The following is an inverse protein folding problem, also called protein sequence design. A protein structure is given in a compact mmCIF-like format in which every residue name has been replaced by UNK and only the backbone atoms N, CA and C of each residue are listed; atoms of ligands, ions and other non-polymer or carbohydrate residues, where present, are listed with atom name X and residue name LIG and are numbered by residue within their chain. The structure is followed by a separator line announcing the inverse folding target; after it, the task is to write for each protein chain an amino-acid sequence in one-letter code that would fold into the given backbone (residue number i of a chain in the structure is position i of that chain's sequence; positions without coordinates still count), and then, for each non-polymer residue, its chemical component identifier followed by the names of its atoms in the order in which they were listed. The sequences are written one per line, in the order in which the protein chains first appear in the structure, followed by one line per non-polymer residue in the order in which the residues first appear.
data_IF_076848845774
#
_entry.id   IF_076848845774
#
_cell.length_a   1.000
_cell.length_b   1.000
_cell.length_c   1.000
_cell.angle_alpha   90.00
_cell.angle_beta   90.00
_cell.angle_gamma   90.00
#
_symmetry.space_group_name_H-M   'P 1'
#
loop_
_entity.id
_entity.type
_entity.pdbx_description
1 polymer ?
#
# COMPACT_ATOMS: atom_id res chain seq x y z
N UNK A 1 44.74 -11.87 -43.57
CA UNK A 1 44.09 -12.09 -42.36
C UNK A 1 44.34 -11.40 -41.23
N UNK A 2 45.34 -10.77 -40.81
CA UNK A 2 45.59 -10.39 -39.79
C UNK A 2 44.56 -8.92 -39.11
N UNK A 3 44.24 -8.44 -40.03
CA UNK A 3 43.79 -7.21 -40.13
C UNK A 3 42.18 -7.53 -40.03
N UNK A 4 41.50 -8.70 -40.69
CA UNK A 4 40.29 -9.19 -40.42
C UNK A 4 39.94 -9.35 -39.32
N UNK A 5 40.49 -10.10 -38.63
CA UNK A 5 41.03 -11.02 -36.87
C UNK A 5 40.41 -9.46 -36.14
N UNK A 6 41.45 -8.51 -36.23
CA UNK A 6 41.56 -7.31 -35.51
C UNK A 6 40.00 -6.74 -35.61
N UNK A 7 39.74 -6.46 -36.53
CA UNK A 7 38.09 -6.10 -37.39
C UNK A 7 37.16 -6.87 -36.37
N UNK A 8 37.04 -8.24 -36.80
CA UNK A 8 36.23 -9.13 -35.39
C UNK A 8 36.40 -8.69 -34.11
N UNK A 9 37.26 -8.66 -33.87
CA UNK A 9 37.53 -8.43 -32.26
C UNK A 9 37.14 -7.07 -32.22
N UNK A 10 37.14 -6.10 -32.31
CA UNK A 10 36.51 -4.60 -31.87
C UNK A 10 35.10 -4.57 -32.17
N UNK A 11 34.49 -5.14 -33.28
CA UNK A 11 33.29 -5.43 -33.32
C UNK A 11 32.56 -5.97 -31.91
N UNK A 12 33.10 -7.53 -31.67
CA UNK A 12 32.53 -7.78 -30.89
C UNK A 12 32.83 -7.17 -29.57
N UNK A 13 33.79 -6.24 -29.06
CA UNK A 13 34.31 -5.39 -28.00
C UNK A 13 33.27 -4.55 -27.97
N UNK A 14 32.89 -3.89 -28.98
CA UNK A 14 31.92 -2.31 -28.97
C UNK A 14 30.67 -3.35 -28.45
N UNK A 15 29.94 -4.25 -29.29
CA UNK A 15 28.84 -5.21 -28.96
C UNK A 15 28.94 -5.64 -27.23
N UNK A 16 29.40 -6.21 -26.94
CA UNK A 16 30.03 -6.16 -25.39
C UNK A 16 29.31 -4.96 -24.59
N UNK A 17 30.14 -4.15 -24.62
CA UNK A 17 30.09 -2.96 -24.19
C UNK A 17 28.24 -2.01 -24.37
N UNK A 18 28.54 -2.20 -25.62
CA UNK A 18 27.23 -1.57 -25.79
C UNK A 18 25.45 -2.05 -25.12
N UNK A 19 25.90 -3.66 -25.03
CA UNK A 19 24.98 -4.22 -24.38
C UNK A 19 24.72 -4.17 -22.78
N UNK A 20 26.09 -4.24 -21.75
CA UNK A 20 26.03 -3.55 -20.92
C UNK A 20 25.71 -2.02 -20.62
N UNK A 21 25.98 -1.25 -20.98
CA UNK A 21 25.24 -0.07 -21.39
C UNK A 21 23.46 0.13 -21.64
N UNK A 22 23.46 -0.89 -22.36
CA UNK A 22 21.85 -1.19 -22.62
C UNK A 22 21.45 -1.80 -21.06
N UNK A 23 21.87 -2.70 -20.46
CA UNK A 23 21.58 -3.83 -19.44
C UNK A 23 21.24 -2.38 -18.10
N UNK A 24 22.54 -2.06 -18.02
CA UNK A 24 22.30 -1.36 -16.94
C UNK A 24 21.06 -0.13 -17.29
N UNK A 25 21.07 0.96 -17.80
CA UNK A 25 20.05 1.75 -18.66
C UNK A 25 19.00 1.45 -17.95
N UNK A 26 18.45 -0.55 -18.57
CA UNK A 26 16.97 -1.12 -18.05
C UNK A 26 16.94 -0.85 -16.59
N UNK A 27 18.11 -1.42 -16.19
CA UNK A 27 18.03 -1.49 -14.25
C UNK A 27 17.90 -0.24 -13.82
N UNK A 28 18.08 1.05 -14.53
CA UNK A 28 17.95 1.99 -13.48
C UNK A 28 16.78 2.61 -13.89
N UNK A 29 16.48 2.21 -15.04
CA UNK A 29 14.51 2.59 -15.77
C UNK A 29 13.43 1.94 -14.50
N UNK A 30 14.04 0.82 -14.53
CA UNK A 30 13.37 0.03 -13.16
C UNK A 30 13.49 0.29 -11.79
N UNK A 31 14.82 0.68 -11.15
CA UNK A 31 14.35 1.31 -9.93
C UNK A 31 13.82 2.50 -9.95
N UNK A 32 14.12 3.70 -10.96
CA UNK A 32 13.43 4.94 -11.06
C UNK A 32 11.93 4.94 -10.99
N UNK A 33 11.23 3.44 -12.11
CA UNK A 33 9.79 3.39 -11.69
C UNK A 33 9.68 3.12 -10.00
N UNK A 34 10.40 1.50 -9.50
CA UNK A 34 9.91 1.64 -8.55
C UNK A 34 9.93 2.64 -7.34
N UNK A 35 11.24 4.15 -7.48
CA UNK A 35 10.97 4.90 -6.47
C UNK A 35 9.97 5.69 -6.89
N UNK A 36 9.84 6.34 -7.82
CA UNK A 36 8.36 7.42 -8.51
C UNK A 36 6.97 6.20 -7.73
N UNK A 37 6.58 4.91 -7.94
CA UNK A 37 5.54 4.45 -7.66
C UNK A 37 5.27 4.54 -5.93
N UNK A 38 6.58 5.42 -5.24
CA UNK A 38 5.88 5.22 -3.98
C UNK A 38 5.55 6.59 -3.22
N UNK A 39 5.75 7.29 -4.28
CA UNK A 39 4.85 8.72 -4.42
C UNK A 39 3.89 8.95 -5.16
N UNK A 40 2.48 8.52 -4.72
CA UNK A 40 1.46 9.24 -4.92
C UNK A 40 0.06 8.38 -4.65
N UNK A 41 0.17 7.41 -3.35
CA UNK A 41 -1.31 8.07 -2.73
C UNK A 41 -1.04 8.13 -1.06
N UNK A 42 -1.11 9.40 -0.75
CA UNK A 42 -0.44 9.92 0.91
C UNK A 42 -0.71 9.13 1.63
N UNK A 43 0.47 8.71 2.15
CA UNK A 43 0.28 7.86 4.16
C UNK A 43 -0.69 9.39 4.53
N UNK A 44 -1.78 8.73 5.56
CA UNK A 44 -2.74 9.28 5.65
C UNK A 44 -3.24 8.60 6.99
N UNK A 45 -3.69 9.41 8.24
CA UNK A 45 -4.68 8.72 9.04
C UNK A 45 -5.81 9.30 9.14
N UNK A 46 -7.23 8.19 9.41
CA UNK A 46 -8.13 8.82 9.27
C UNK A 46 -8.97 8.41 10.15
N UNK A 47 -9.57 8.70 11.44
CA UNK A 47 -10.39 8.00 12.40
C UNK A 47 -11.97 7.81 11.49
N UNK A 48 -12.04 6.49 11.52
CA UNK A 48 -13.17 5.78 11.13
C UNK A 48 -14.31 5.72 11.86
N UNK A 49 -13.68 5.09 13.18
CA UNK A 49 -14.60 4.88 14.11
C UNK A 49 -14.51 5.85 15.53
N UNK A 50 -15.22 6.32 16.40
CA UNK A 50 -14.71 6.95 17.25
C UNK A 50 -16.70 7.24 18.10
N UNK A 51 -16.46 7.86 19.18
CA UNK A 51 -17.99 8.29 19.90
C UNK A 51 -17.79 9.63 19.52
N UNK A 52 -17.15 10.26 18.74
CA UNK A 52 -17.77 11.54 18.05
C UNK A 52 -17.39 11.51 16.47
N UNK A 53 -18.51 11.80 15.78
CA UNK A 53 -18.44 11.57 14.24
C UNK A 53 -18.56 13.26 13.94
N UNK A 54 -17.68 13.35 12.22
CA UNK A 54 -18.54 14.73 11.54
C UNK A 54 -19.10 14.11 10.36
N UNK A 55 -19.61 14.96 9.46
CA UNK A 55 -20.94 15.41 7.94
C UNK A 55 -21.51 13.75 8.31
N UNK A 56 -21.24 12.56 8.04
CA UNK A 56 -22.50 11.51 7.42
C UNK A 56 -21.63 10.51 7.92
N UNK A 57 -20.50 10.34 8.89
CA UNK A 57 -20.24 9.11 9.95
C UNK A 57 -21.08 8.90 10.84
N UNK A 58 -21.28 7.93 11.43
CA UNK A 58 -22.09 7.36 12.60
C UNK A 58 -20.87 7.31 13.92
N UNK A 59 -21.29 7.91 14.65
CA UNK A 59 -20.58 7.67 16.15
C UNK A 59 -21.07 6.52 17.00
N UNK A 60 -20.19 6.34 18.08
CA UNK A 60 -20.24 4.89 18.68
C UNK A 60 -19.34 4.77 19.42
N UNK A 61 -19.90 4.22 21.25
CA UNK A 61 -18.46 3.86 21.94
C UNK A 61 -17.51 2.69 21.20
N UNK A 62 -16.38 3.63 20.97
CA UNK A 62 -15.54 2.45 20.43
C UNK A 62 -14.06 3.75 19.87
N UNK A 63 -13.33 2.78 19.26
CA UNK A 63 -12.23 3.69 17.98
C UNK A 63 -12.11 2.40 17.20
N UNK A 64 -11.63 3.23 16.22
CA UNK A 64 -11.15 2.70 14.74
C UNK A 64 -10.37 3.90 13.82
N UNK A 65 -8.96 3.84 13.80
CA UNK A 65 -8.52 4.47 12.58
C UNK A 65 -7.85 3.22 11.49
N UNK A 66 -8.08 3.89 10.11
CA UNK A 66 -7.20 3.78 8.72
C UNK A 66 -6.60 4.36 8.81
N UNK A 67 -4.99 3.50 8.34
CA UNK A 67 -3.80 4.01 8.69
C UNK A 67 -2.97 4.02 7.40
N UNK A 68 -2.67 4.73 6.30
CA UNK A 68 -2.36 4.09 4.97
C UNK A 68 -0.68 4.85 5.55
N UNK A 69 0.14 3.50 5.36
CA UNK A 69 2.00 3.86 4.96
C UNK A 69 2.77 3.55 4.55
N UNK A 70 3.06 4.07 3.22
CA UNK A 70 3.76 3.50 2.34
C UNK A 70 3.10 2.55 1.80
N UNK A 71 3.43 1.38 1.50
CA UNK A 71 2.87 0.10 0.86
C UNK A 71 1.70 -0.54 1.59
N UNK A 72 1.47 -0.02 3.50
CA UNK A 72 1.13 -0.92 3.81
C UNK A 72 -0.82 -0.60 3.97
N UNK A 73 -1.94 -1.02 4.66
CA UNK A 73 -2.67 -0.19 4.98
C UNK A 73 -3.42 -1.00 6.51
N UNK A 74 -3.21 -0.26 7.32
CA UNK A 74 -3.84 -0.91 8.40
C UNK A 74 -4.86 -0.40 8.99
N UNK A 75 -5.61 -1.46 9.30
CA UNK A 75 -6.97 -0.74 10.58
C UNK A 75 -6.35 -1.32 11.89
N UNK A 76 -6.57 -0.05 12.74
CA UNK A 76 -5.93 -0.25 14.05
C UNK A 76 -7.34 -0.19 14.84
N UNK A 77 -7.67 -0.53 15.72
CA UNK A 77 -9.02 -1.38 16.21
C UNK A 77 -10.61 -1.61 15.25
N UNK A 78 -11.61 -1.94 15.94
CA UNK A 78 -12.80 -2.26 14.75
C UNK A 78 -13.95 -1.24 15.41
N UNK A 79 -13.90 -0.78 16.24
CA UNK A 79 -15.28 -0.24 16.89
C UNK A 79 -15.55 -1.04 17.53
N UNK A 80 -17.27 -0.27 18.26
CA UNK A 80 -18.12 -1.38 18.99
C UNK A 80 -18.84 -2.05 18.06
N UNK A 81 -19.25 -1.53 16.91
CA UNK A 81 -19.96 -2.49 15.78
C UNK A 81 -19.35 -2.37 14.83
N UNK A 82 -19.67 -3.84 13.74
CA UNK A 82 -19.44 -3.85 12.76
C UNK A 82 -20.11 -3.26 11.39
N UNK A 83 -21.48 -3.05 11.27
CA UNK A 83 -22.01 -2.16 10.99
C UNK A 83 -21.89 -0.79 10.98
N UNK A 84 -21.73 -0.04 11.88
CA UNK A 84 -21.24 1.37 12.51
C UNK A 84 -19.65 1.57 11.39
N UNK A 85 -18.93 0.50 11.30
CA UNK A 85 -17.33 0.24 10.97
C UNK A 85 -17.69 0.14 9.47
N UNK A 86 -17.97 -0.47 8.65
CA UNK A 86 -17.98 -1.19 7.63
C UNK A 86 -19.28 0.20 6.94
N UNK A 87 -20.11 0.89 7.43
CA UNK A 87 -20.63 2.37 7.04
C UNK A 87 -19.87 3.12 7.36
N UNK A 88 -19.05 3.72 7.99
CA UNK A 88 -18.26 4.89 7.89
C UNK A 88 -17.58 4.67 6.91
N UNK A 89 -16.45 3.28 6.92
CA UNK A 89 -15.74 2.78 5.57
C UNK A 89 -15.96 3.35 4.50
N UNK A 90 -17.06 2.95 4.21
CA UNK A 90 -18.18 2.91 3.20
C UNK A 90 -18.06 4.83 2.64
N UNK A 91 -18.13 5.36 3.24
CA UNK A 91 -19.08 6.75 3.68
C UNK A 91 -17.71 7.82 3.48
N UNK A 92 -16.39 7.07 3.53
CA UNK A 92 -15.20 7.50 3.25
C UNK A 92 -14.72 7.25 2.53
N UNK A 93 -15.22 6.10 1.28
CA UNK A 93 -14.30 5.62 0.16
C UNK A 93 -13.28 4.80 0.33
N UNK A 94 -13.30 4.06 1.53
CA UNK A 94 -12.66 3.27 2.46
C UNK A 94 -13.20 2.18 2.08
N UNK A 95 -12.30 0.86 0.79
CA UNK A 95 -12.54 -0.92 0.58
C UNK A 95 -12.13 -1.42 1.56
N UNK A 96 -12.76 -2.21 2.66
CA UNK A 96 -12.51 -3.55 3.56
C UNK A 96 -11.28 -4.14 3.22
N UNK A 97 -11.67 -4.71 2.15
CA UNK A 97 -10.71 -5.70 1.24
C UNK A 97 -9.04 -4.84 0.73
N UNK A 98 -9.12 -3.93 0.83
CA UNK A 98 -7.50 -2.74 0.99
C UNK A 98 -7.29 -3.13 2.23
N UNK A 99 -7.13 -3.48 3.21
CA UNK A 99 -6.32 -3.85 4.62
C UNK A 99 -5.59 -4.82 4.29
N UNK A 100 -4.41 -4.90 4.55
CA UNK A 100 -3.44 -5.67 5.25
C UNK A 100 -3.02 -5.75 5.86
N UNK A 101 -3.01 -5.21 7.34
CA UNK A 101 -3.36 -5.78 8.62
C UNK A 101 -4.35 -5.20 10.07
N UNK A 102 -4.89 -5.87 10.50
CA UNK A 102 -6.00 -5.32 11.57
C UNK A 102 -5.03 -5.80 12.79
N UNK A 103 -4.68 -4.00 13.64
CA UNK A 103 -4.25 -3.87 14.77
C UNK A 103 -5.41 -4.10 15.90
N UNK A 104 -4.99 -4.84 16.58
CA UNK A 104 -5.98 -4.71 17.95
C UNK A 104 -5.10 -3.95 19.19
N UNK A 105 -5.82 -2.95 19.58
CA UNK A 105 -5.02 -2.24 20.88
C UNK A 105 -5.09 -3.44 21.99
N UNK A 106 -6.39 -3.89 22.11
CA UNK A 106 -6.39 -4.84 23.30
C UNK A 106 -8.12 -5.41 23.07
N UNK A 107 -8.45 -6.04 23.74
CA UNK A 107 -9.83 -7.27 24.16
C UNK A 107 -10.60 -6.64 24.82
N UNK A 108 -11.16 -5.54 24.54
CA UNK A 108 -12.53 -4.95 25.08
C UNK A 108 -13.38 -5.08 23.63
N UNK A 109 -14.73 -5.05 23.94
CA UNK A 109 -15.86 -5.13 22.54
C UNK A 109 -15.62 -4.03 22.07
N UNK A 110 -15.49 -2.98 22.14
CA UNK A 110 -15.44 -1.54 21.60
C UNK A 110 -14.11 -0.93 21.22
N UNK A 111 -13.43 -1.88 20.96
CA UNK A 111 -12.04 -2.60 20.09
C UNK A 111 -12.33 -3.16 19.22
N UNK A 112 -12.88 -4.35 19.45
CA UNK A 112 -12.88 -5.73 18.80
C UNK A 112 -14.39 -5.62 17.54
N UNK A 113 -15.54 -5.45 18.40
CA UNK A 113 -16.59 -5.51 17.81
C UNK A 113 -17.24 -5.26 16.43
N UNK A 114 -16.16 -4.52 15.56
CA UNK A 114 -16.11 -4.74 14.19
C UNK A 114 -15.74 -5.78 13.58
N UNK A 115 -14.49 -6.56 14.39
CA UNK A 115 -13.78 -7.67 13.73
C UNK A 115 -14.32 -8.45 12.72
N UNK A 116 -15.73 -8.82 13.33
CA UNK A 116 -15.84 -10.22 12.71
C UNK A 116 -16.65 -10.11 11.31
N UNK A 117 -17.28 -8.75 11.67
CA UNK A 117 -17.86 -8.42 10.12
C UNK A 117 -17.13 -7.74 9.18
N UNK A 118 -16.03 -7.10 9.57
CA UNK A 118 -14.89 -6.76 8.46
C UNK A 118 -14.22 -8.07 7.92
N UNK A 119 -14.03 -8.99 8.75
CA UNK A 119 -13.89 -10.22 8.33
C UNK A 119 -14.36 -11.18 6.95
N UNK A 120 -15.84 -10.99 7.65
CA UNK A 120 -16.35 -11.48 6.47
C UNK A 120 -16.72 -10.48 5.19
N UNK A 121 -15.80 -9.52 4.55
CA UNK A 121 -15.75 -8.68 3.93
C UNK A 121 -14.69 -9.01 3.06
N UNK A 122 -13.93 -9.72 3.27
CA UNK A 122 -12.41 -10.13 2.96
C UNK A 122 -12.30 -11.61 2.39
#
# INVERSE_FOLDING_TARGET
MRILLKRIFIVILIASILSIVLFSFKERVQRDRVSHNIATDKDRIVIVYDNKAVGNLKASWGFSAFIKFKNYTILFDTGGSGEILLWNMKALGIDPGSIDYVFISHIHGDHTGGLWMLLGKN
#
